data_IF_680538706384
#
_entry.id   IF_680538706384
#
_cell.length_a   1.000
_cell.length_b   1.000
_cell.length_c   1.000
_cell.angle_alpha   90.00
_cell.angle_beta   90.00
_cell.angle_gamma   90.00
#
_symmetry.space_group_name_H-M   'P 1'
#
loop_
_entity.id
_entity.type
_entity.pdbx_description
1 polymer ?
#
# COMPACT_ATOMS: atom_id res chain seq x y z
N UNK A 1 27.40 -21.46 -8.91
CA UNK A 1 27.15 -22.33 -7.28
C UNK A 1 26.02 -22.39 -6.89
N UNK A 2 25.02 -23.22 -7.11
CA UNK A 2 23.71 -22.76 -5.92
C UNK A 2 24.12 -23.59 -4.51
N UNK A 3 24.65 -22.85 -3.68
CA UNK A 3 24.78 -22.72 -2.26
C UNK A 3 23.43 -22.12 -1.42
N UNK A 4 23.13 -23.34 -0.90
CA UNK A 4 22.03 -22.40 -0.10
C UNK A 4 22.75 -22.20 0.98
N UNK A 5 22.28 -20.95 2.07
CA UNK A 5 22.40 -20.20 2.99
C UNK A 5 21.39 -20.51 4.13
N UNK A 6 21.23 -20.45 5.04
CA UNK A 6 20.30 -19.91 6.34
C UNK A 6 20.76 -18.57 7.12
N UNK A 7 19.87 -17.72 7.20
CA UNK A 7 20.12 -16.52 7.89
C UNK A 7 19.38 -16.02 9.34
N UNK A 8 19.70 -15.99 10.14
CA UNK A 8 18.86 -15.76 11.33
C UNK A 8 18.82 -14.42 11.74
N UNK A 9 17.24 -13.80 12.22
CA UNK A 9 17.18 -12.49 12.40
C UNK A 9 16.99 -11.94 13.60
N UNK A 10 17.34 -11.65 14.43
CA UNK A 10 17.74 -11.02 15.75
C UNK A 10 17.38 -10.03 16.52
N UNK A 11 16.17 -8.81 16.26
CA UNK A 11 15.96 -7.24 16.67
C UNK A 11 15.93 -6.87 15.20
N UNK A 12 17.43 -6.26 15.10
CA UNK A 12 17.84 -5.28 14.06
C UNK A 12 19.19 -5.71 13.39
N UNK A 13 19.54 -6.90 14.09
CA UNK A 13 20.69 -7.90 13.01
C UNK A 13 20.60 -8.86 12.44
N UNK A 14 20.92 -8.96 11.51
CA UNK A 14 21.02 -10.66 10.53
C UNK A 14 22.14 -11.08 11.15
N UNK A 15 22.36 -12.43 11.02
CA UNK A 15 23.44 -13.20 11.45
C UNK A 15 23.29 -14.39 10.49
N UNK A 16 24.41 -14.72 9.61
CA UNK A 16 24.62 -15.53 8.83
C UNK A 16 25.80 -16.90 9.41
N UNK A 17 26.27 -17.07 10.67
CA UNK A 17 26.86 -18.07 11.09
C UNK A 17 26.65 -17.96 12.77
N UNK A 18 27.11 -18.62 13.78
CA UNK A 18 27.12 -18.30 15.17
C UNK A 18 27.50 -17.10 15.00
N UNK A 19 28.58 -16.26 14.97
CA UNK A 19 29.39 -15.12 15.48
C UNK A 19 29.16 -13.96 14.61
N UNK A 20 29.43 -13.87 13.59
CA UNK A 20 29.27 -13.38 12.84
C UNK A 20 27.60 -12.70 12.48
N UNK A 21 27.23 -11.08 12.64
CA UNK A 21 26.14 -10.54 12.50
C UNK A 21 26.11 -9.05 11.20
N UNK A 22 25.56 -9.43 10.57
CA UNK A 22 25.37 -7.82 9.99
C UNK A 22 23.72 -6.40 10.32
N UNK A 23 23.97 -5.86 10.33
CA UNK A 23 22.85 -4.59 10.72
C UNK A 23 21.91 -5.02 9.56
N UNK A 24 20.41 -4.79 10.08
CA UNK A 24 19.51 -4.96 8.96
C UNK A 24 19.19 -3.64 8.03
N UNK A 25 20.31 -2.42 7.48
CA UNK A 25 20.47 -1.57 7.08
C UNK A 25 21.67 -2.04 6.02
N UNK A 26 22.06 -3.12 6.48
CA UNK A 26 23.40 -4.03 5.45
C UNK A 26 22.32 -4.67 4.40
N UNK A 27 21.02 -4.77 4.75
CA UNK A 27 20.32 -5.88 3.22
C UNK A 27 19.36 -4.54 2.94
N UNK A 28 18.34 -5.10 1.82
CA UNK A 28 17.38 -4.19 0.91
C UNK A 28 16.47 -4.52 1.34
N UNK A 29 15.77 -5.11 3.02
CA UNK A 29 14.58 -4.96 3.66
C UNK A 29 14.63 -3.49 3.88
N UNK A 30 13.41 -2.98 3.78
CA UNK A 30 12.92 -1.57 4.65
C UNK A 30 13.29 -1.05 5.41
N UNK A 31 13.22 0.04 5.93
CA UNK A 31 13.69 0.60 6.87
C UNK A 31 12.45 0.48 8.12
N UNK A 32 11.57 0.61 7.95
CA UNK A 32 10.36 0.67 8.49
C UNK A 32 9.78 -0.66 9.29
N UNK A 33 11.07 -2.00 9.50
CA UNK A 33 10.82 -2.90 9.86
C UNK A 33 11.61 -2.57 11.06
N UNK A 34 11.23 -2.15 12.52
CA UNK A 34 11.98 -1.53 13.30
C UNK A 34 12.91 -3.02 14.12
N UNK A 35 11.95 -4.35 14.49
CA UNK A 35 12.13 -5.08 15.30
C UNK A 35 11.94 -6.33 14.20
N UNK A 36 12.71 -7.53 13.75
CA UNK A 36 11.84 -9.15 14.16
C UNK A 36 11.96 -9.75 14.88
N UNK A 37 10.92 -10.57 15.13
CA UNK A 37 10.50 -11.64 16.03
C UNK A 37 11.63 -12.13 16.38
N UNK A 38 12.03 -12.48 17.68
CA UNK A 38 12.55 -13.82 17.94
C UNK A 38 12.75 -15.30 17.21
N UNK A 39 13.76 -15.82 17.01
CA UNK A 39 13.76 -17.19 16.13
C UNK A 39 13.43 -16.95 14.70
N UNK A 40 13.21 -15.93 14.21
CA UNK A 40 12.83 -16.04 12.52
C UNK A 40 14.45 -16.72 11.69
N UNK A 41 14.06 -17.64 11.14
CA UNK A 41 15.20 -18.30 9.95
C UNK A 41 14.81 -18.18 8.75
N UNK A 42 15.85 -17.43 8.08
CA UNK A 42 15.20 -17.48 6.05
C UNK A 42 15.78 -18.75 5.57
N UNK A 43 16.03 -19.75 4.85
CA UNK A 43 17.20 -20.42 3.88
C UNK A 43 17.17 -19.55 2.61
N UNK A 44 18.34 -19.08 2.00
CA UNK A 44 18.33 -18.46 0.90
C UNK A 44 19.63 -19.29 0.13
N UNK A 45 19.06 -19.11 -1.37
CA UNK A 45 19.71 -19.57 -2.44
C UNK A 45 20.42 -18.74 -3.20
N UNK A 46 21.53 -18.77 -2.76
CA UNK A 46 22.82 -17.67 -3.21
C UNK A 46 23.27 -17.74 -4.67
N UNK A 47 23.19 -16.74 -5.01
CA UNK A 47 23.06 -16.50 -6.97
C UNK A 47 23.94 -15.61 -7.25
N UNK A 48 25.26 -14.96 -6.51
CA UNK A 48 26.26 -14.34 -6.67
C UNK A 48 26.76 -13.93 -5.47
N UNK A 49 28.17 -13.82 -5.14
CA UNK A 49 28.41 -13.36 -4.42
C UNK A 49 29.95 -11.95 -4.69
N UNK A 50 30.07 -10.84 -3.98
CA UNK A 50 30.93 -10.25 -4.76
C UNK A 50 32.11 -9.86 -3.88
N UNK A 51 33.26 -10.48 -3.80
CA UNK A 51 34.60 -10.86 -3.13
C UNK A 51 34.88 -9.23 -2.24
N UNK A 52 35.13 -8.33 -3.54
CA UNK A 52 35.91 -7.23 -3.45
C UNK A 52 34.73 -6.12 -2.25
N UNK A 53 33.51 -6.52 -2.52
CA UNK A 53 32.88 -5.73 -1.59
C UNK A 53 31.99 -6.21 -0.90
N UNK A 54 32.14 -7.33 -0.41
CA UNK A 54 31.83 -8.37 0.51
C UNK A 54 29.87 -8.41 0.33
N UNK A 55 29.59 -8.28 -0.92
CA UNK A 55 28.25 -8.03 -1.39
C UNK A 55 27.21 -9.63 -1.85
N UNK A 56 26.53 -9.99 -0.74
CA UNK A 56 25.82 -11.46 -1.28
C UNK A 56 24.57 -11.09 -1.79
N UNK A 57 24.44 -11.33 -3.23
CA UNK A 57 23.41 -11.36 -4.27
C UNK A 57 22.24 -12.70 -3.71
N UNK A 58 20.84 -12.80 -2.91
CA UNK A 58 20.66 -14.43 -3.26
C UNK A 58 19.20 -14.15 -3.56
N UNK A 59 18.42 -15.48 -3.56
CA UNK A 59 16.89 -15.72 -3.37
C UNK A 59 16.23 -15.78 -2.08
N UNK A 60 15.54 -15.79 -1.70
CA UNK A 60 14.40 -16.04 -0.57
C UNK A 60 13.86 -17.84 -1.09
N UNK A 61 14.60 -18.74 -0.11
CA UNK A 61 13.86 -19.57 -0.96
C UNK A 61 12.34 -20.52 0.22
N UNK A 62 12.25 -20.30 1.78
CA UNK A 62 11.59 -20.37 2.56
C UNK A 62 11.88 -19.36 3.71
N UNK A 63 10.57 -18.68 4.13
CA UNK A 63 10.70 -17.79 5.24
C UNK A 63 10.14 -18.39 6.88
N UNK A 64 10.59 -19.69 7.01
CA UNK A 64 10.06 -20.26 7.84
C UNK A 64 11.29 -21.69 8.31
N UNK A 65 12.58 -21.49 8.70
CA UNK A 65 13.70 -22.30 8.29
C UNK A 65 13.64 -22.95 9.70
N UNK A 66 14.59 -23.92 10.08
CA UNK A 66 14.75 -23.91 11.43
C UNK A 66 16.24 -23.93 12.11
N UNK A 67 16.38 -23.31 13.31
CA UNK A 67 17.24 -23.17 13.93
C UNK A 67 18.48 -24.16 13.76
N UNK A 68 18.10 -25.51 13.86
CA UNK A 68 18.65 -26.89 13.86
C UNK A 68 19.83 -26.45 12.58
N UNK A 69 18.73 -26.18 11.10
CA UNK A 69 19.72 -25.84 9.88
C UNK A 69 20.80 -24.73 9.86
N UNK A 70 20.09 -23.53 11.12
CA UNK A 70 20.89 -22.85 10.88
C UNK A 70 22.26 -23.01 12.04
N UNK A 71 22.06 -24.37 13.13
CA UNK A 71 23.18 -24.14 13.73
C UNK A 71 24.03 -25.44 13.48
N UNK A 72 23.75 -26.04 12.08
CA UNK A 72 24.16 -27.04 11.25
C UNK A 72 24.87 -26.93 9.51
N UNK A 73 24.64 -25.79 9.77
CA UNK A 73 25.05 -25.58 8.25
C UNK A 73 26.71 -25.03 7.87
N UNK A 74 27.39 -25.54 7.05
CA UNK A 74 28.72 -25.52 6.95
C UNK A 74 28.63 -23.72 6.71
N UNK A 75 29.94 -23.26 7.55
CA UNK A 75 30.08 -21.30 7.29
C UNK A 75 30.57 -20.63 5.74
N UNK A 76 29.88 -19.87 5.71
CA UNK A 76 30.01 -19.14 4.08
C UNK A 76 31.71 -18.77 4.55
N UNK A 77 31.94 -19.22 3.30
CA UNK A 77 33.18 -18.74 3.27
C UNK A 77 33.76 -17.46 2.39
N UNK A 78 33.64 -16.34 3.10
CA UNK A 78 33.92 -14.87 2.75
C UNK A 78 32.86 -13.88 3.92
N UNK A 79 33.64 -12.61 3.81
CA UNK A 79 33.14 -11.72 5.09
C UNK A 79 32.15 -11.20 4.31
N UNK A 80 30.31 -10.91 4.98
CA UNK A 80 29.22 -10.43 4.13
C UNK A 80 29.01 -8.95 4.70
N UNK A 81 29.66 -8.23 4.09
CA UNK A 81 29.35 -6.48 4.56
C UNK A 81 27.83 -6.34 4.04
N UNK A 82 27.46 -6.86 2.96
CA UNK A 82 25.80 -6.75 2.63
C UNK A 82 25.34 -7.46 2.08
N UNK A 83 23.87 -7.55 2.14
CA UNK A 83 22.93 -8.63 1.27
C UNK A 83 21.71 -8.04 0.51
N UNK A 84 21.78 -8.56 -0.42
CA UNK A 84 20.30 -8.34 -1.81
C UNK A 84 19.74 -9.38 -1.90
N UNK A 85 18.45 -9.16 -1.71
CA UNK A 85 17.12 -10.11 -1.63
C UNK A 85 16.95 -9.80 -3.17
N UNK A 86 16.78 -11.06 -3.88
CA UNK A 86 16.23 -10.34 -5.30
C UNK A 86 14.48 -10.22 -5.57
N UNK A 87 14.48 -10.91 -4.76
CA UNK A 87 12.70 -10.80 -4.54
C UNK A 87 12.29 -11.09 -2.66
N UNK A 88 11.24 -10.35 -2.54
CA UNK A 88 11.19 -10.45 -0.84
C UNK A 88 9.19 -10.56 -0.56
N UNK A 89 8.69 -11.53 -0.51
CA UNK A 89 7.54 -11.38 -0.46
C UNK A 89 6.96 -10.82 0.99
N UNK A 90 6.21 -9.84 0.65
CA UNK A 90 5.73 -9.02 1.70
C UNK A 90 5.20 -9.57 2.85
N UNK A 91 4.11 -10.14 2.76
CA UNK A 91 3.27 -10.99 3.53
C UNK A 91 4.32 -11.69 4.60
N UNK A 92 5.06 -12.53 4.32
CA UNK A 92 5.79 -13.74 4.88
C UNK A 92 6.95 -12.45 5.88
N UNK A 93 7.11 -11.20 5.24
CA UNK A 93 7.97 -10.86 6.17
C UNK A 93 7.09 -9.79 7.20
N UNK A 94 6.00 -9.59 6.86
CA UNK A 94 5.35 -8.95 7.72
C UNK A 94 4.87 -10.20 8.85
N UNK A 95 4.64 -11.33 8.72
CA UNK A 95 4.52 -12.23 9.38
C UNK A 95 6.05 -12.65 10.47
N UNK A 96 6.56 -12.38 9.95
CA UNK A 96 8.10 -12.03 10.91
C UNK A 96 8.92 -11.16 11.87
N UNK A 97 8.41 -9.88 11.34
CA UNK A 97 8.02 -8.82 12.16
C UNK A 97 7.19 -8.40 13.63
N UNK A 98 7.97 -7.39 14.75
CA UNK A 98 7.23 -6.89 15.56
C UNK A 98 6.33 -5.73 14.93
N UNK A 99 5.00 -5.53 15.06
CA UNK A 99 4.30 -4.09 14.66
C UNK A 99 4.89 -2.90 15.72
N UNK A 100 5.43 -2.30 15.53
CA UNK A 100 5.64 -1.06 16.76
C UNK A 100 3.87 -0.86 17.54
N UNK A 101 4.19 -0.51 18.39
CA UNK A 101 2.57 0.07 18.65
C UNK A 101 3.00 1.53 19.23
N UNK A 102 3.32 2.36 18.41
CA UNK A 102 3.32 3.86 18.07
C UNK A 102 2.49 4.29 17.01
N UNK A 103 1.18 3.79 17.90
CA UNK A 103 -0.18 5.18 17.34
C UNK A 103 -1.40 3.96 17.78
N UNK A 104 -1.47 3.61 19.57
CA UNK A 104 -2.62 3.34 19.56
C UNK A 104 -2.70 3.85 21.28
N UNK A 105 -3.17 5.06 21.50
CA UNK A 105 -3.53 5.51 23.22
C UNK A 105 -4.30 6.73 22.58
N UNK A 106 -5.67 6.88 22.01
CA UNK A 106 -6.56 7.81 22.11
C UNK A 106 -8.13 7.12 22.27
N UNK A 107 -8.28 5.68 22.96
CA UNK A 107 -8.97 5.47 22.65
C UNK A 107 -9.21 4.30 23.95
N UNK A 108 -8.88 4.63 25.12
CA UNK A 108 -9.58 3.74 26.29
C UNK A 108 -9.57 5.04 27.59
N UNK A 109 -10.55 5.64 27.46
CA UNK A 109 -9.93 6.84 28.98
C UNK A 109 -11.72 7.27 28.84
N UNK A 110 -12.94 7.38 28.38
CA UNK A 110 -13.81 7.60 28.64
C UNK A 110 -15.10 6.39 28.75
N UNK A 111 -15.29 5.55 30.27
CA UNK A 111 -15.96 4.44 31.05
C UNK A 111 -15.71 4.35 32.14
N UNK A 112 -15.48 5.05 33.23
CA UNK A 112 -16.26 4.54 34.39
C UNK A 112 -16.14 5.06 35.50
N UNK A 113 -17.00 5.85 35.96
CA UNK A 113 -18.07 6.36 37.13
C UNK A 113 -18.49 5.45 37.66
N UNK A 114 -19.36 5.14 39.19
CA UNK A 114 -19.42 6.07 39.81
C UNK A 114 -18.67 6.01 41.36
N UNK A 115 -19.76 7.30 42.37
CA UNK A 115 -19.47 7.33 43.72
C UNK A 115 -19.20 6.50 44.36
N UNK A 116 -18.39 6.98 45.48
CA UNK A 116 -18.13 8.02 46.55
C UNK A 116 -17.96 7.67 47.99
N UNK A 117 -16.88 8.53 48.65
CA UNK A 117 -17.38 9.59 49.71
C UNK A 117 -15.84 9.85 50.09
N UNK A 118 -16.12 11.15 50.92
CA UNK A 118 -15.52 12.30 51.70
C UNK A 118 -14.62 12.23 52.17
N UNK A 119 -13.15 12.49 52.44
CA UNK A 119 -13.28 13.69 53.48
C UNK A 119 -12.15 15.03 53.13
N UNK A 120 -12.28 15.56 53.80
CA UNK A 120 -11.95 17.44 53.47
C UNK A 120 -10.51 17.94 54.23
N UNK A 121 -9.43 18.75 52.86
CA UNK A 121 -8.57 19.53 53.47
C UNK A 121 -7.27 19.50 54.08
N UNK A 122 -6.53 20.83 54.07
CA UNK A 122 -6.76 21.58 53.14
C UNK A 122 -4.66 22.35 52.70
N UNK A 123 -4.57 22.79 52.28
CA UNK A 123 -3.29 23.40 51.08
C UNK A 123 -2.56 24.40 52.23
N UNK A 124 -0.98 24.14 52.20
CA UNK A 124 0.13 25.23 52.35
C UNK A 124 0.93 25.72 52.07
N UNK A 125 1.68 26.22 50.92
CA UNK A 125 2.51 27.43 51.04
C UNK A 125 3.92 26.55 49.82
N UNK A 126 4.36 27.39 48.77
CA UNK A 126 5.91 27.68 48.20
C UNK A 126 6.06 28.09 49.72
N UNK A 127 7.68 28.48 49.54
CA UNK A 127 8.74 29.10 49.99
C UNK A 127 9.20 29.69 48.59
N UNK A 128 10.21 30.83 48.94
CA UNK A 128 10.51 31.48 47.78
C UNK A 128 12.29 31.56 48.12
N UNK A 129 12.88 32.35 47.22
CA UNK A 129 14.61 32.19 46.88
C UNK A 129 15.14 33.40 48.13
N UNK A 130 16.44 33.10 48.21
CA UNK A 130 17.13 33.83 48.71
C UNK A 130 18.37 34.81 47.73
N UNK A 131 18.97 35.67 48.09
CA UNK A 131 19.99 36.59 47.24
C UNK A 131 21.36 36.30 47.78
N UNK A 132 22.46 36.52 46.71
CA UNK A 132 23.86 37.14 47.18
C UNK A 132 24.65 37.23 48.09
N UNK A 133 26.34 36.40 47.83
CA UNK A 133 27.11 36.91 48.45
C UNK A 133 28.16 37.05 47.64
N UNK A 134 29.04 38.45 48.18
CA UNK A 134 30.34 38.62 47.20
C UNK A 134 31.57 38.09 47.63
N UNK A 135 33.00 38.12 46.83
CA UNK A 135 34.04 38.62 47.33
C UNK A 135 35.10 38.92 45.80
N UNK A 136 35.78 40.08 46.04
CA UNK A 136 36.82 40.02 45.27
C UNK A 136 37.98 39.41 45.50
N UNK A 137 38.51 39.12 43.94
CA UNK A 137 40.20 39.77 44.25
C UNK A 137 41.20 39.67 42.87
N UNK A 138 41.59 41.05 42.59
CA UNK A 138 43.21 40.96 41.70
C UNK A 138 43.31 40.69 40.52
N UNK A 139 43.36 41.99 39.40
CA UNK A 139 43.76 42.17 38.97
C UNK A 139 45.13 40.91 37.63
N UNK A 140 45.35 40.71 36.16
CA UNK A 140 46.26 40.16 35.87
C UNK A 140 45.99 40.84 34.30
N UNK A 141 46.97 41.94 33.88
CA UNK A 141 47.03 42.28 32.39
C UNK A 141 48.45 42.41 32.25
N UNK A 142 48.73 42.53 30.80
CA UNK A 142 47.64 42.83 29.16
C UNK A 142 48.22 41.49 28.74
N UNK A 143 47.30 40.98 27.51
CA UNK A 143 47.55 40.37 26.11
C UNK A 143 46.16 40.59 24.75
N UNK A 144 46.55 41.31 24.24
CA UNK A 144 45.61 41.60 23.21
C UNK A 144 45.46 40.44 22.36
N UNK A 145 44.75 39.59 22.07
CA UNK A 145 43.79 38.89 21.43
C UNK A 145 43.04 39.87 20.62
N UNK A 146 43.13 40.36 19.38
CA UNK A 146 42.63 40.47 18.47
C UNK A 146 40.86 40.08 18.54
N UNK A 147 39.92 40.97 17.82
CA UNK A 147 38.97 39.78 17.64
C UNK A 147 38.93 39.36 16.12
N UNK A 148 38.99 37.53 15.61
CA UNK A 148 38.83 37.38 14.90
C UNK A 148 38.35 37.93 13.72
N UNK A 149 39.30 38.81 12.32
CA UNK A 149 38.78 39.40 11.38
C UNK A 149 37.63 38.73 10.62
N UNK A 150 36.16 39.24 10.87
CA UNK A 150 35.26 38.77 10.40
C UNK A 150 35.13 38.46 8.94
N UNK A 151 35.44 37.08 8.67
CA UNK A 151 35.14 36.60 7.36
C UNK A 151 34.52 37.23 6.22
N UNK A 152 34.42 38.11 5.04
CA UNK A 152 33.34 38.73 4.64
C UNK A 152 32.81 37.86 3.79
N UNK A 153 31.56 37.12 4.23
CA UNK A 153 31.02 36.28 3.43
C UNK A 153 30.38 37.32 2.78
N UNK A 154 30.00 36.97 1.83
CA UNK A 154 29.20 37.33 0.00
C UNK A 154 28.39 36.29 -0.01
N UNK A 155 27.06 36.83 0.21
CA UNK A 155 25.35 35.91 -0.01
C UNK A 155 25.32 35.63 -1.52
N UNK A 156 24.97 35.02 -1.72
CA UNK A 156 24.20 34.79 -3.80
C UNK A 156 23.11 34.33 -3.42
N UNK A 157 21.65 34.78 -4.50
CA UNK A 157 21.20 33.30 -4.87
C UNK A 157 21.02 32.80 -5.74
N UNK A 158 20.83 31.67 -5.61
CA UNK A 158 20.97 30.31 -6.55
C UNK A 158 19.45 29.61 -6.66
N UNK A 159 19.45 29.02 -8.04
CA UNK A 159 18.21 28.01 -7.88
C UNK A 159 18.85 27.10 -8.48
N UNK A 160 18.36 25.82 -7.87
CA UNK A 160 18.45 24.22 -8.47
C UNK A 160 17.49 23.86 -9.02
N UNK A 161 17.27 22.34 -10.00
CA UNK A 161 16.05 21.79 -10.20
C UNK A 161 16.64 20.76 -9.68
N UNK A 162 15.86 19.82 -9.39
CA UNK A 162 16.00 18.53 -8.91
C UNK A 162 15.16 17.71 -9.24
N UNK A 163 15.34 16.20 -10.17
CA UNK A 163 14.43 15.05 -10.67
C UNK A 163 14.04 14.21 -9.74
N UNK A 164 13.15 13.79 -8.73
CA UNK A 164 13.22 12.77 -8.08
C UNK A 164 11.87 11.68 -8.23
N UNK A 165 12.35 10.66 -8.39
CA UNK A 165 11.38 9.07 -8.66
C UNK A 165 10.00 9.88 -7.78
N UNK A 166 8.55 9.50 -7.89
CA UNK A 166 7.45 9.54 -6.82
C UNK A 166 7.84 8.53 -5.71
N UNK A 167 8.46 7.21 -6.35
CA UNK A 167 8.89 6.08 -5.22
C UNK A 167 10.22 6.41 -4.34
N UNK A 168 11.04 7.37 -4.81
CA UNK A 168 12.04 8.13 -3.17
C UNK A 168 11.53 8.92 -2.70
N UNK A 169 10.54 9.75 -2.68
CA UNK A 169 9.84 10.37 -1.82
C UNK A 169 9.16 9.79 -0.84
N UNK A 170 9.43 10.45 0.61
CA UNK A 170 9.12 10.04 1.96
C UNK A 170 7.68 10.98 2.34
N UNK A 171 6.80 10.47 1.80
CA UNK A 171 5.12 10.53 2.12
C UNK A 171 4.48 10.39 3.69
N UNK A 172 4.30 11.66 4.27
CA UNK A 172 4.07 12.38 5.38
C UNK A 172 2.52 12.86 5.46
N UNK A 173 2.40 13.09 6.70
CA UNK A 173 0.64 13.60 6.61
C UNK A 173 0.85 15.24 6.22
N UNK A 174 0.44 15.79 5.19
CA UNK A 174 0.46 17.21 4.78
C UNK A 174 1.80 18.01 3.86
N UNK A 175 2.73 16.47 3.79
CA UNK A 175 3.62 16.93 2.74
C UNK A 175 4.67 15.82 2.54
N UNK A 176 5.52 15.93 1.15
CA UNK A 176 6.40 15.09 0.72
C UNK A 176 8.04 15.60 1.43
N UNK A 177 8.78 14.70 1.57
CA UNK A 177 10.41 15.35 1.59
C UNK A 177 10.96 14.24 1.28
N UNK A 178 12.66 14.82 1.14
CA UNK A 178 13.50 13.64 0.08
C UNK A 178 14.71 14.82 0.76
N UNK A 179 15.77 13.90 1.09
CA UNK A 179 16.79 14.39 1.40
C UNK A 179 18.13 14.82 0.12
N UNK A 180 18.08 15.68 -0.01
CA UNK A 180 18.86 16.26 -1.37
C UNK A 180 20.68 16.78 -0.51
N UNK A 181 21.42 17.16 -1.65
CA UNK A 181 22.87 17.91 -1.25
C UNK A 181 23.29 18.30 -2.49
N UNK A 182 22.81 19.70 -1.75
CA UNK A 182 23.52 20.96 -3.00
C UNK A 182 24.27 21.06 -3.45
N UNK A 183 25.62 20.85 -2.56
CA UNK A 183 26.88 21.11 -3.14
C UNK A 183 27.99 20.06 -2.29
N UNK A 184 28.64 18.81 -3.10
CA UNK A 184 28.77 18.26 -2.91
C UNK A 184 29.95 17.74 -1.24
N UNK A 185 30.23 19.05 -1.07
CA UNK A 185 31.35 19.22 0.03
C UNK A 185 30.35 19.25 1.47
N UNK A 186 29.10 20.35 1.70
CA UNK A 186 28.07 20.64 2.68
C UNK A 186 27.13 19.55 2.96
N UNK A 187 26.54 19.40 4.07
CA UNK A 187 25.76 18.85 4.60
C UNK A 187 24.57 18.40 4.05
N UNK A 188 23.82 17.68 3.79
CA UNK A 188 22.70 16.88 3.36
C UNK A 188 21.61 17.99 4.00
N UNK A 189 20.60 18.26 2.83
CA UNK A 189 19.35 18.68 3.67
C UNK A 189 18.03 18.42 3.41
N UNK A 190 17.05 18.38 4.47
CA UNK A 190 15.82 17.49 3.81
C UNK A 190 14.88 19.07 2.97
N UNK A 191 14.75 17.99 1.95
CA UNK A 191 13.75 19.10 1.20
C UNK A 191 12.47 18.94 1.32
N UNK A 192 11.83 19.95 1.39
CA UNK A 192 10.03 19.60 2.25
C UNK A 192 9.06 20.23 1.17
N UNK A 193 7.97 19.32 0.63
CA UNK A 193 7.07 20.22 0.21
C UNK A 193 5.65 20.27 0.51
N UNK A 194 4.55 21.04 1.17
CA UNK A 194 3.89 20.65 1.55
C UNK A 194 2.45 20.43 0.90
N UNK A 195 1.57 20.08 1.10
CA UNK A 195 0.12 19.84 0.74
C UNK A 195 -0.68 18.67 1.33
N UNK A 196 -1.57 19.65 1.95
CA UNK A 196 -2.88 18.84 2.61
C UNK A 196 -3.33 17.31 2.57
N UNK A 197 -3.80 17.20 0.93
CA UNK A 197 -4.53 15.90 0.10
C UNK A 197 -3.22 14.83 0.25
N UNK A 198 -1.59 15.31 1.39
CA UNK A 198 -0.89 14.24 1.30
C UNK A 198 -0.82 13.17 2.43
N UNK A 199 -1.18 11.65 2.18
CA UNK A 199 -1.23 10.54 3.55
C UNK A 199 0.01 10.13 3.93
N UNK A 200 0.24 10.05 4.97
CA UNK A 200 1.55 8.59 5.50
C UNK A 200 1.24 7.22 4.64
N UNK A 201 0.30 7.05 4.15
CA UNK A 201 -0.05 5.58 3.41
C UNK A 201 0.04 5.23 2.08
N UNK A 202 0.39 6.96 1.58
CA UNK A 202 0.54 7.18 0.36
C UNK A 202 1.68 6.63 -0.78
N UNK A 203 2.90 5.98 0.28
CA UNK A 203 4.22 5.62 -0.30
C UNK A 203 4.01 4.49 -0.30
N UNK A 204 3.07 3.35 -0.56
CA UNK A 204 2.89 2.22 -1.29
C UNK A 204 2.25 2.59 -2.52
N UNK A 205 1.62 3.44 -2.61
CA UNK A 205 0.79 3.89 -3.93
C UNK A 205 1.40 4.86 -4.77
N UNK A 206 2.68 5.72 -4.61
CA UNK A 206 3.45 6.43 -5.00
C UNK A 206 4.00 5.75 -6.70
N UNK A 207 3.98 4.83 -7.09
CA UNK A 207 4.10 4.40 -8.04
C UNK A 207 2.79 4.81 -9.08
N UNK A 208 1.63 4.76 -8.79
CA UNK A 208 0.31 5.21 -9.50
C UNK A 208 -0.03 6.10 -9.09
N UNK A 209 0.58 7.58 -8.27
CA UNK A 209 0.19 8.86 -8.25
C UNK A 209 1.47 9.59 -9.28
N UNK A 210 3.06 8.98 -9.45
CA UNK A 210 3.23 9.24 -10.88
C UNK A 210 2.84 8.86 -12.34
N UNK A 211 2.30 7.46 -12.23
CA UNK A 211 1.10 7.18 -13.36
C UNK A 211 0.29 8.09 -13.74
N UNK A 212 -0.79 8.68 -12.76
CA UNK A 212 -1.41 9.50 -12.94
C UNK A 212 -1.36 10.98 -13.35
N UNK A 213 -0.23 11.40 -13.16
CA UNK A 213 0.27 12.82 -12.92
C UNK A 213 0.93 12.10 -14.42
N UNK A 214 1.00 11.22 -14.74
CA UNK A 214 1.89 11.41 -16.59
C UNK A 214 3.78 11.17 -16.19
N UNK A 215 3.85 11.23 -15.14
CA UNK A 215 5.50 11.22 -14.97
C UNK A 215 6.15 10.24 -14.27
N UNK A 216 7.21 9.97 -14.07
CA UNK A 216 7.94 8.95 -13.01
C UNK A 216 8.91 9.79 -12.06
N UNK A 217 9.13 11.40 -12.26
CA UNK A 217 9.83 11.49 -11.01
C UNK A 217 9.08 13.29 -11.04
N UNK A 218 8.85 13.79 -10.19
CA UNK A 218 8.40 14.89 -9.83
C UNK A 218 9.61 15.54 -10.08
N UNK A 219 9.74 17.12 -10.51
CA UNK A 219 10.70 18.07 -10.52
C UNK A 219 10.92 19.04 -8.99
N UNK A 220 11.23 19.23 -8.06
CA UNK A 220 11.82 20.32 -7.20
C UNK A 220 13.09 21.28 -7.71
N UNK A 221 11.94 22.42 -7.49
CA UNK A 221 12.80 23.82 -8.05
C UNK A 221 13.35 24.66 -6.65
N UNK A 222 14.24 24.50 -6.04
CA UNK A 222 14.89 25.13 -4.67
C UNK A 222 15.45 26.51 -4.94
N UNK A 223 15.03 27.11 -4.17
CA UNK A 223 15.87 28.71 -4.08
C UNK A 223 16.39 28.67 -2.94
N UNK A 224 18.10 29.19 -3.08
CA UNK A 224 19.17 29.04 -2.19
C UNK A 224 19.17 30.27 -2.07
N UNK A 225 19.76 30.72 -0.62
CA UNK A 225 20.68 31.52 -0.03
C UNK A 225 21.72 30.94 0.14
N UNK A 226 23.27 31.56 -0.53
CA UNK A 226 24.66 30.72 -0.42
C UNK A 226 25.59 31.25 0.01
N UNK A 227 26.36 31.13 1.20
CA UNK A 227 27.32 32.27 1.44
C UNK A 227 28.72 31.78 1.00
N UNK A 228 29.31 32.39 0.20
CA UNK A 228 30.73 31.99 -0.43
C UNK A 228 31.54 32.83 0.45
N UNK A 229 33.18 32.01 0.47
CA UNK A 229 34.25 32.77 0.74
C UNK A 229 34.74 33.81 0.06
N UNK A 230 36.01 34.12 0.00
CA UNK A 230 36.67 35.08 -0.61
C UNK A 230 37.09 34.08 -2.05
N UNK A 231 37.69 32.92 -2.01
CA UNK A 231 38.09 32.50 -2.87
C UNK A 231 36.67 31.76 -3.75
N UNK A 232 35.95 32.24 -3.70
CA UNK A 232 34.11 31.93 -4.26
C UNK A 232 33.91 30.41 -3.85
N UNK A 233 34.16 29.94 -3.06
CA UNK A 233 33.92 27.65 -2.77
C UNK A 233 32.36 28.64 -1.66
N UNK A 234 31.66 27.82 -1.77
CA UNK A 234 30.19 27.63 -0.60
C UNK A 234 30.63 27.10 0.56
N UNK A 235 30.42 27.74 1.10
CA UNK A 235 30.87 27.69 3.13
C UNK A 235 29.41 27.19 3.67
N UNK A 236 28.47 27.66 3.18
CA UNK A 236 27.07 27.13 4.02
C UNK A 236 25.95 27.88 2.79
N UNK A 237 24.64 27.08 3.06
CA UNK A 237 23.66 27.23 2.03
C UNK A 237 22.48 27.37 3.55
N UNK A 238 21.46 28.36 2.72
CA UNK A 238 20.10 27.62 3.03
C UNK A 238 19.11 27.75 2.25
N UNK A 239 17.98 27.22 2.67
CA UNK A 239 16.85 26.95 1.17
C UNK A 239 15.61 27.97 2.14
N UNK A 240 15.56 28.97 1.06
CA UNK A 240 14.63 30.04 0.89
C UNK A 240 13.26 29.57 0.79
N UNK A 241 13.30 28.85 -0.42
CA UNK A 241 11.92 28.57 -0.92
C UNK A 241 12.09 26.81 -1.50
N UNK A 242 10.87 26.14 -1.58
CA UNK A 242 10.89 25.01 -2.10
C UNK A 242 9.68 24.83 -3.38
N UNK A 243 9.69 24.57 -4.57
CA UNK A 243 8.39 24.58 -5.51
C UNK A 243 8.30 23.14 -6.19
N UNK A 244 7.45 22.38 -5.97
CA UNK A 244 7.32 21.15 -7.24
C UNK A 244 5.63 21.13 -7.87
N UNK A 245 5.85 21.55 -8.76
CA UNK A 245 4.21 21.87 -9.82
C UNK A 245 3.62 20.18 -9.46
N UNK A 246 3.99 18.93 -9.56
CA UNK A 246 3.34 17.66 -9.50
C UNK A 246 3.17 17.59 -8.24
N UNK A 247 3.95 17.31 -7.29
CA UNK A 247 3.41 17.62 -5.96
C UNK A 247 2.37 18.46 -5.26
N UNK A 248 2.12 19.72 -6.05
CA UNK A 248 1.41 20.91 -5.66
C UNK A 248 -0.38 20.33 -6.95
N UNK A 249 0.00 19.73 -7.40
CA UNK A 249 -0.96 19.19 -8.58
C UNK A 249 -1.96 17.98 -7.90
N UNK A 250 -1.57 17.69 -6.56
CA UNK A 250 -2.13 16.06 -6.10
C UNK A 250 -3.13 16.76 -5.53
N UNK A 251 -4.43 16.91 -6.03
CA UNK A 251 -6.03 17.20 -5.36
C UNK A 251 -6.22 15.71 -5.05
N UNK A 252 -7.91 16.28 -4.80
CA UNK A 252 -8.67 14.73 -3.95
C UNK A 252 -9.11 14.07 -5.22
N UNK A 253 -8.94 14.53 -6.41
CA UNK A 253 -9.52 13.77 -7.46
C UNK A 253 -8.38 12.82 -7.84
N UNK A 254 -7.01 13.44 -8.07
CA UNK A 254 -5.75 12.57 -8.09
C UNK A 254 -5.90 11.25 -7.25
N UNK A 255 -6.10 11.74 -5.80
CA UNK A 255 -6.04 10.45 -5.28
C UNK A 255 -7.03 9.45 -5.07
N UNK A 256 -8.21 10.07 -5.51
CA UNK A 256 -9.41 9.15 -5.71
C UNK A 256 -9.12 8.19 -6.77
N UNK A 257 -8.64 8.95 -7.72
CA UNK A 257 -8.31 7.80 -9.40
C UNK A 257 -7.08 6.81 -8.96
N UNK A 258 -6.28 7.32 -8.14
CA UNK A 258 -4.97 6.58 -7.51
C UNK A 258 -5.51 5.23 -7.00
N UNK A 259 -6.24 5.75 -5.78
CA UNK A 259 -7.33 4.62 -5.09
C UNK A 259 -8.01 3.30 -5.74
N UNK A 260 -8.89 4.22 -6.92
CA UNK A 260 -9.25 2.84 -7.84
C UNK A 260 -8.54 2.16 -8.96
N UNK A 261 -7.17 3.15 -9.06
CA UNK A 261 -6.27 2.30 -10.20
C UNK A 261 -5.68 1.22 -9.49
N UNK A 262 -5.27 1.72 -8.49
CA UNK A 262 -4.67 0.84 -7.31
C UNK A 262 -5.53 -0.69 -7.14
N UNK A 263 -6.78 -0.41 -6.29
CA UNK A 263 -7.60 -1.51 -6.34
C UNK A 263 -8.09 -2.41 -7.42
N UNK A 264 -8.06 -1.81 -8.91
CA UNK A 264 -8.18 -2.49 -9.88
C UNK A 264 -7.00 -3.35 -10.55
N UNK A 265 -5.70 -2.65 -10.56
CA UNK A 265 -4.57 -3.41 -10.70
C UNK A 265 -4.21 -4.47 -9.57
N UNK A 266 -4.85 -4.43 -8.44
CA UNK A 266 -4.77 -5.72 -7.43
C UNK A 266 -6.02 -6.36 -7.50
N UNK A 267 -7.59 -6.22 -8.55
CA UNK A 267 -8.60 -6.90 -8.80
C UNK A 267 -7.98 -7.99 -10.48
N UNK A 268 -7.89 -7.19 -11.34
CA UNK A 268 -7.36 -7.60 -12.54
C UNK A 268 -5.37 -8.09 -12.91
N UNK A 269 -5.04 -7.98 -10.97
CA UNK A 269 -3.70 -9.31 -11.28
C UNK A 269 -4.19 -10.47 -10.93
N UNK A 270 -3.17 -11.15 -11.82
CA UNK A 270 -2.66 -12.94 -11.47
C UNK A 270 -2.50 -13.10 -10.93
N UNK A 271 -1.41 -12.04 -9.86
CA UNK A 271 -0.83 -12.44 -8.42
C UNK A 271 -1.83 -11.41 -7.37
N UNK A 272 -2.78 -11.40 -7.16
CA UNK A 272 -3.89 -10.87 -6.76
C UNK A 272 -3.53 -11.29 -5.56
N UNK A 273 -3.39 -10.40 -3.99
CA UNK A 273 -3.27 -10.33 -2.77
C UNK A 273 -4.77 -10.31 -2.22
N UNK A 274 -5.40 -11.14 -2.63
CA UNK A 274 -7.26 -10.86 -1.37
C UNK A 274 -7.45 -12.18 -1.36
N UNK A 275 -7.84 -11.82 -0.58
CA UNK A 275 -8.48 -12.90 0.52
C UNK A 275 -10.09 -13.39 -0.26
N UNK A 276 -10.65 -14.59 0.01
CA UNK A 276 -11.80 -15.28 -0.58
C UNK A 276 -11.71 -14.93 -2.23
N UNK A 277 -10.95 -15.09 -3.00
CA UNK A 277 -11.14 -14.15 -4.49
C UNK A 277 -12.35 -14.69 -5.11
N UNK A 278 -12.54 -15.80 -4.76
CA UNK A 278 -14.20 -16.59 -5.77
C UNK A 278 -15.28 -16.75 -4.63
N UNK A 279 -15.18 -15.72 -3.42
CA UNK A 279 -16.42 -15.24 -2.71
C UNK A 279 -17.15 -13.96 -3.40
N UNK A 280 -18.81 -13.70 -3.36
CA UNK A 280 -19.49 -12.81 -4.21
C UNK A 280 -19.21 -11.80 -2.33
N UNK A 281 -18.89 -10.58 -2.83
CA UNK A 281 -18.59 -9.50 -2.01
C UNK A 281 -19.06 -8.63 -2.89
N UNK A 282 -19.86 -7.74 -1.89
CA UNK A 282 -20.43 -6.42 -2.22
C UNK A 282 -18.71 -5.48 -2.42
N UNK A 283 -18.83 -4.51 -3.04
CA UNK A 283 -18.17 -3.31 -3.25
C UNK A 283 -17.55 -2.65 -1.92
N UNK A 284 -18.38 -2.62 -0.94
CA UNK A 284 -18.08 -2.25 0.52
C UNK A 284 -17.36 -3.52 1.64
N UNK A 285 -17.66 -4.44 1.14
CA UNK A 285 -17.20 -5.47 2.03
C UNK A 285 -15.56 -5.61 1.40
N UNK A 286 -15.70 -5.91 0.13
CA UNK A 286 -14.66 -5.59 -0.79
C UNK A 286 -13.64 -4.90 -0.30
N UNK A 287 -13.72 -3.67 -0.37
CA UNK A 287 -13.08 -2.24 0.00
C UNK A 287 -12.89 -2.61 1.47
N UNK A 288 -13.24 -2.82 2.24
CA UNK A 288 -13.32 -3.56 3.73
C UNK A 288 -12.34 -4.37 4.39
N UNK A 289 -11.86 -5.31 3.85
CA UNK A 289 -11.71 -6.48 3.66
C UNK A 289 -9.75 -6.42 3.71
N UNK A 290 -10.10 -5.31 2.12
CA UNK A 290 -8.62 -6.08 1.66
C UNK A 290 -7.35 -4.47 1.87
N UNK A 291 -8.26 -3.00 2.10
CA UNK A 291 -7.68 -1.47 1.96
C UNK A 291 -7.66 -0.96 3.54
N UNK A 292 -6.75 -0.20 3.28
CA UNK A 292 -6.91 0.37 4.68
C UNK A 292 -7.68 1.66 4.54
N UNK A 293 -8.17 2.18 5.46
CA UNK A 293 -9.39 3.50 5.29
C UNK A 293 -9.05 4.55 3.91
N UNK A 294 -7.99 4.75 4.48
CA UNK A 294 -7.31 6.42 3.68
C UNK A 294 -7.14 5.96 2.00
N UNK A 295 -6.77 4.32 2.17
CA UNK A 295 -7.41 3.61 0.29
C UNK A 295 -8.14 3.16 -0.40
N UNK A 296 -8.99 3.22 0.39
CA UNK A 296 -10.54 2.66 -0.04
C UNK A 296 -10.70 4.07 -1.04
N UNK A 297 -11.45 3.50 -2.32
CA UNK A 297 -11.88 4.85 -2.60
C UNK A 297 -13.36 5.70 -2.03
N UNK A 298 -13.45 6.70 -2.12
CA UNK A 298 -14.96 7.51 -1.44
C UNK A 298 -16.41 7.21 -1.82
N UNK A 299 -16.50 6.70 -3.14
CA UNK A 299 -17.39 5.84 -3.87
C UNK A 299 -17.48 4.45 -3.92
N UNK A 300 -18.17 3.62 -2.65
CA UNK A 300 -17.72 2.31 -3.57
C UNK A 300 -19.19 1.31 -3.66
N UNK A 301 -20.04 2.39 -4.25
CA UNK A 301 -21.31 1.66 -4.94
C UNK A 301 -21.25 0.53 -6.13
N UNK A 302 -21.44 -0.35 -6.25
CA UNK A 302 -21.07 -1.23 -7.08
C UNK A 302 -21.34 -0.82 -8.43
N UNK A 303 -21.92 0.14 -8.84
CA UNK A 303 -22.43 0.52 -10.18
C UNK A 303 -21.18 1.49 -10.32
N UNK A 304 -20.71 2.45 -9.87
CA UNK A 304 -19.24 3.24 -9.79
C UNK A 304 -18.26 2.66 -10.03
N UNK A 305 -18.45 1.55 -9.38
CA UNK A 305 -17.07 0.54 -9.99
C UNK A 305 -17.13 0.01 -11.19
N UNK A 306 -17.97 -0.28 -11.27
CA UNK A 306 -18.37 -0.84 -12.78
C UNK A 306 -18.23 -0.37 -13.98
N UNK A 307 -18.39 0.69 -13.80
CA UNK A 307 -17.97 2.59 -14.89
C UNK A 307 -16.59 2.31 -14.41
N UNK A 308 -15.95 2.40 -13.03
CA UNK A 308 -14.65 2.39 -12.80
C UNK A 308 -13.68 1.45 -13.45
N UNK A 309 -14.41 0.50 -13.61
CA UNK A 309 -13.53 -0.99 -13.97
C UNK A 309 -13.57 -1.12 -15.67
N UNK A 310 -14.74 -0.24 -16.11
CA UNK A 310 -14.95 0.16 -18.05
C UNK A 310 -13.50 1.02 -18.21
N UNK A 311 -13.43 2.14 -17.20
CA UNK A 311 -12.41 3.04 -17.97
C UNK A 311 -10.86 2.30 -17.32
N UNK A 312 -10.45 1.59 -16.32
CA UNK A 312 -9.72 0.86 -16.26
C UNK A 312 -9.49 0.12 -16.74
N UNK A 313 -9.87 -0.97 -17.71
CA UNK A 313 -9.60 -1.76 -18.60
C UNK A 313 -10.76 -2.18 -19.59
N UNK A 314 -10.95 -1.95 -20.99
CA UNK A 314 -12.14 -2.38 -21.42
C UNK A 314 -12.83 -3.91 -21.06
N UNK A 315 -13.70 -4.16 -20.61
CA UNK A 315 -14.07 -5.83 -20.70
C UNK A 315 -14.40 -6.63 -21.97
N UNK A 316 -14.52 -7.83 -22.04
CA UNK A 316 -14.88 -8.72 -23.19
C UNK A 316 -16.33 -8.30 -23.52
N UNK A 317 -17.12 -8.05 -22.11
CA UNK A 317 -18.69 -8.61 -21.86
C UNK A 317 -19.29 -7.09 -21.93
N UNK A 318 -18.66 -6.20 -22.75
CA UNK A 318 -19.16 -4.44 -22.20
C UNK A 318 -20.73 -4.51 -22.39
N UNK A 319 -21.38 -4.85 -23.48
CA UNK A 319 -22.83 -4.63 -23.84
C UNK A 319 -23.79 -5.28 -23.06
N UNK A 320 -23.19 -6.53 -22.52
CA UNK A 320 -24.05 -7.62 -21.71
C UNK A 320 -24.05 -6.88 -20.18
N UNK A 321 -22.45 -6.97 -19.53
CA UNK A 321 -22.47 -6.01 -18.47
C UNK A 321 -23.28 -4.87 -18.25
N UNK A 322 -23.37 -3.65 -19.38
CA UNK A 322 -24.11 -2.33 -19.29
C UNK A 322 -25.53 -2.71 -19.20
N UNK A 323 -26.11 -3.68 -20.05
CA UNK A 323 -27.17 -3.82 -20.00
C UNK A 323 -27.81 -4.48 -19.07
N UNK A 324 -26.99 -5.54 -18.24
CA UNK A 324 -27.37 -6.27 -17.10
C UNK A 324 -27.10 -4.84 -15.64
N UNK A 325 -26.52 -4.01 -15.60
CA UNK A 325 -26.73 -2.97 -14.87
C UNK A 325 -27.98 -1.74 -15.25
N UNK A 326 -27.88 -1.62 -15.99
CA UNK A 326 -29.17 -0.65 -16.47
C UNK A 326 -30.17 -1.39 -15.83
N UNK A 327 -30.09 -2.57 -16.04
CA UNK A 327 -31.73 -3.73 -15.56
C UNK A 327 -31.79 -3.79 -13.86
N UNK A 328 -30.36 -3.84 -13.23
CA UNK A 328 -30.10 -4.35 -11.62
C UNK A 328 -31.02 -3.80 -10.83
N UNK A 329 -31.72 -4.61 -10.13
CA UNK A 329 -32.51 -4.39 -9.01
C UNK A 329 -31.74 -4.41 -7.41
N UNK A 330 -30.91 -2.92 -7.48
CA UNK A 330 -30.18 -2.43 -6.38
C UNK A 330 -31.22 -2.39 -4.87
N UNK A 331 -32.68 -1.62 -5.37
CA UNK A 331 -33.04 -1.57 -4.37
C UNK A 331 -33.66 -3.01 -3.27
N UNK A 332 -33.87 -3.92 -4.53
CA UNK A 332 -33.48 -5.27 -3.45
C UNK A 332 -32.69 -6.19 -2.91
N UNK A 333 -31.16 -6.19 -4.03
CA UNK A 333 -30.18 -6.48 -3.53
C UNK A 333 -28.98 -5.70 -4.31
N UNK A 334 -28.45 -5.35 -3.34
CA UNK A 334 -26.82 -4.93 -3.61
C UNK A 334 -26.15 -5.89 -4.53
N UNK A 335 -25.57 -5.09 -5.82
CA UNK A 335 -24.57 -5.75 -6.58
C UNK A 335 -23.15 -6.53 -5.91
N UNK A 336 -23.64 -7.39 -6.54
CA UNK A 336 -21.86 -8.09 -5.36
C UNK A 336 -21.32 -8.97 -6.78
N UNK A 337 -19.56 -8.73 -6.49
CA UNK A 337 -18.52 -9.55 -7.54
C UNK A 337 -17.92 -10.47 -7.14
N UNK A 338 -17.19 -11.25 -7.49
CA UNK A 338 -15.81 -12.35 -7.52
C UNK A 338 -15.10 -11.80 -8.37
N UNK A 339 -13.79 -11.79 -7.46
CA UNK A 339 -12.05 -11.34 -8.47
C UNK A 339 -11.67 -12.35 -9.11
N UNK A 340 -11.95 -14.00 -9.18
CA UNK A 340 -11.50 -14.63 -9.64
C UNK A 340 -12.63 -16.19 -9.91
N UNK A 341 -13.16 -16.13 -11.15
CA UNK A 341 -13.20 -15.38 -12.27
C UNK A 341 -13.80 -13.80 -12.40
N UNK A 342 -13.23 -12.86 -12.48
CA UNK A 342 -13.71 -11.11 -11.94
C UNK A 342 -15.01 -11.53 -12.64
N UNK A 343 -16.46 -11.14 -11.86
CA UNK A 343 -18.15 -11.30 -12.33
C UNK A 343 -18.53 -10.74 -11.70
N UNK A 344 -19.72 -10.57 -12.13
CA UNK A 344 -20.64 -9.30 -11.68
C UNK A 344 -22.02 -10.49 -11.80
N UNK A 345 -22.87 -10.31 -10.20
CA UNK A 345 -23.66 -11.16 -10.24
C UNK A 345 -24.88 -9.93 -9.48
N UNK A 346 -25.70 -9.97 -10.84
CA UNK A 346 -26.69 -8.68 -10.54
C UNK A 346 -28.38 -9.64 -9.87
N UNK A 347 -29.39 -8.96 -9.81
CA UNK A 347 -30.27 -9.28 -9.75
C UNK A 347 -31.75 -8.77 -10.75
N UNK A 348 -31.88 -9.28 -11.53
CA UNK A 348 -33.48 -8.49 -12.22
C UNK A 348 -34.35 -9.38 -11.89
N UNK A 349 -35.58 -8.61 -12.06
CA UNK A 349 -37.11 -9.01 -11.99
C UNK A 349 -37.30 -9.10 -13.60
N UNK A 350 -38.25 -9.97 -13.31
CA UNK A 350 -39.64 -10.67 -14.20
C UNK A 350 -40.97 -10.45 -13.91
N UNK A 351 -41.62 -10.37 -15.10
CA UNK A 351 -43.39 -10.23 -13.95
C UNK A 351 -43.84 -11.31 -12.61
N UNK A 352 -43.67 -12.65 -12.91
CA UNK A 352 -43.47 -13.87 -11.63
C UNK A 352 -42.38 -14.20 -11.13
N UNK A 353 -41.35 -13.92 -11.85
CA UNK A 353 -39.69 -14.22 -11.08
C UNK A 353 -38.89 -13.31 -10.82
N UNK A 354 -38.13 -13.31 -10.22
CA UNK A 354 -36.46 -12.85 -9.66
C UNK A 354 -35.52 -13.92 -10.75
N UNK A 355 -34.28 -13.38 -11.32
CA UNK A 355 -33.13 -13.86 -11.92
C UNK A 355 -32.31 -13.53 -11.23
N UNK A 356 -31.02 -14.26 -10.62
CA UNK A 356 -30.07 -14.05 -10.46
C UNK A 356 -29.32 -14.44 -11.76
N UNK A 357 -28.34 -13.32 -12.43
CA UNK A 357 -27.47 -13.61 -13.52
C UNK A 357 -25.91 -13.23 -12.79
N UNK A 358 -25.31 -13.82 -13.36
CA UNK A 358 -23.96 -13.60 -13.33
C UNK A 358 -23.24 -13.93 -14.73
N UNK A 359 -22.12 -12.66 -14.82
CA UNK A 359 -21.69 -12.17 -15.99
C UNK A 359 -20.32 -11.97 -16.14
N UNK A 360 -19.62 -12.10 -16.55
CA UNK A 360 -17.84 -12.67 -16.46
C UNK A 360 -17.51 -11.20 -17.20
N UNK A 361 -16.28 -10.80 -16.77
CA UNK A 361 -16.01 -9.14 -17.09
C UNK A 361 -14.69 -9.73 -18.32
N UNK A 362 -13.57 -10.17 -18.23
CA UNK A 362 -12.56 -10.43 -19.09
C UNK A 362 -12.50 -11.25 -19.52
N UNK A 363 -12.99 -12.83 -18.94
CA UNK A 363 -12.90 -14.12 -19.45
C UNK A 363 -14.27 -14.57 -20.58
N UNK A 364 -13.33 -15.69 -21.49
CA UNK A 364 -15.04 -15.76 -22.54
C UNK A 364 -15.54 -16.87 -22.11
N UNK A 365 -16.26 -16.66 -20.92
CA UNK A 365 -17.29 -17.88 -20.15
C UNK A 365 -19.15 -17.45 -20.85
N UNK A 366 -19.90 -18.11 -20.66
CA UNK A 366 -21.48 -17.91 -20.93
C UNK A 366 -22.31 -17.01 -19.68
N UNK A 367 -22.96 -15.99 -20.04
CA UNK A 367 -23.64 -15.68 -19.19
C UNK A 367 -24.52 -16.89 -18.08
N UNK A 368 -24.69 -16.70 -17.24
CA UNK A 368 -25.29 -18.03 -16.41
C UNK A 368 -26.67 -17.57 -15.56
N UNK A 369 -27.91 -17.81 -15.78
CA UNK A 369 -28.78 -17.46 -15.01
C UNK A 369 -29.37 -18.51 -14.34
N UNK A 370 -30.00 -18.18 -13.08
CA UNK A 370 -30.91 -18.73 -12.14
C UNK A 370 -32.67 -18.23 -11.68
N UNK A 371 -33.26 -18.65 -11.95
CA UNK A 371 -34.66 -18.59 -11.99
C UNK A 371 -34.94 -18.55 -10.14
N UNK A 372 -35.99 -17.75 -9.86
CA UNK A 372 -36.55 -17.65 -8.01
C UNK A 372 -37.79 -17.11 -8.19
N UNK A 373 -38.51 -17.94 -7.20
CA UNK A 373 -39.45 -17.09 -6.64
C UNK A 373 -39.73 -16.17 -6.23
N UNK A 374 -40.35 -14.97 -6.56
CA UNK A 374 -40.54 -13.50 -6.66
C UNK A 374 -40.78 -13.20 -4.90
N UNK A 375 -40.37 -13.78 -4.07
CA UNK A 375 -40.36 -13.71 -3.04
C UNK A 375 -39.05 -13.56 -2.21
N UNK A 376 -38.58 -12.77 -0.86
CA UNK A 376 -37.55 -12.83 0.08
C UNK A 376 -37.20 -13.52 0.30
N UNK A 377 -37.75 -14.51 0.55
CA UNK A 377 -37.30 -16.09 1.37
C UNK A 377 -36.58 -16.78 0.47
N UNK A 378 -37.26 -16.94 -0.68
CA UNK A 378 -36.58 -18.00 -1.58
C UNK A 378 -35.48 -17.58 -2.09
N UNK A 379 -35.52 -15.76 -2.62
CA UNK A 379 -34.01 -14.96 -2.85
C UNK A 379 -33.14 -14.90 -2.56
N UNK A 380 -33.34 -14.99 -0.76
CA UNK A 380 -32.47 -15.28 0.48
C UNK A 380 -31.83 -16.58 0.64
N UNK A 381 -32.75 -17.56 0.20
CA UNK A 381 -31.96 -18.89 0.19
C UNK A 381 -31.25 -19.54 -0.64
N UNK A 382 -31.76 -19.14 -2.20
CA UNK A 382 -31.25 -19.02 -3.55
C UNK A 382 -29.52 -18.19 -3.65
N UNK A 383 -30.09 -17.16 -3.05
CA UNK A 383 -28.20 -16.43 -2.97
C UNK A 383 -27.54 -17.06 -1.78
N UNK A 384 -28.01 -17.51 -0.94
CA UNK A 384 -27.08 -18.44 0.10
C UNK A 384 -26.59 -19.60 -0.88
N UNK A 385 -27.49 -20.36 -1.59
CA UNK A 385 -26.80 -21.53 -2.51
C UNK A 385 -25.55 -20.64 -3.24
N UNK A 386 -25.93 -19.94 -3.95
CA UNK A 386 -25.05 -19.40 -4.65
C UNK A 386 -23.68 -18.55 -4.48
N UNK A 387 -23.66 -17.96 -2.84
CA UNK A 387 -22.12 -18.07 -2.38
C UNK A 387 -21.68 -19.73 -2.14
N UNK A 388 -22.20 -20.55 -1.75
CA UNK A 388 -21.52 -21.95 -1.78
C UNK A 388 -21.32 -22.24 -2.77
N UNK A 389 -21.84 -21.98 -3.98
CA UNK A 389 -21.56 -22.38 -5.37
C UNK A 389 -20.51 -21.61 -5.88
N UNK A 390 -20.35 -20.41 -5.88
CA UNK A 390 -18.90 -19.51 -6.27
C UNK A 390 -18.34 -19.82 -5.49
N UNK A 391 -17.89 -20.04 -4.12
CA UNK A 391 -16.59 -20.62 -3.43
C UNK A 391 -15.76 -21.52 -4.33
N UNK A 392 -16.81 -22.23 -4.37
CA UNK A 392 -16.71 -23.70 -5.33
C UNK A 392 -16.16 -23.80 -7.16
N UNK A 393 -16.75 -22.47 -7.83
CA UNK A 393 -17.49 -22.91 -8.61
C UNK A 393 -15.88 -22.43 -10.12
N UNK A 394 -14.81 -23.04 -9.64
CA UNK A 394 -13.58 -23.39 -10.77
C UNK A 394 -14.26 -24.34 -11.70
N UNK A 395 -13.28 -24.32 -12.48
CA UNK A 395 -13.49 -24.76 -14.27
C UNK A 395 -14.01 -26.21 -13.73
N UNK A 396 -13.23 -27.15 -13.25
CA UNK A 396 -14.02 -29.03 -12.71
C UNK A 396 -15.10 -28.73 -12.44
N UNK A 397 -15.63 -27.77 -11.74
CA UNK A 397 -16.87 -28.19 -10.64
C UNK A 397 -17.82 -27.46 -11.52
N UNK A 398 -17.84 -26.37 -12.00
CA UNK A 398 -18.64 -25.59 -13.34
C UNK A 398 -19.18 -26.53 -14.30
N UNK A 399 -18.40 -26.93 -14.93
CA UNK A 399 -18.74 -27.75 -15.44
C UNK A 399 -19.26 -29.00 -14.82
N UNK A 400 -19.28 -29.50 -14.13
CA UNK A 400 -19.86 -30.45 -12.99
C UNK A 400 -21.48 -30.07 -12.88
N UNK A 401 -21.83 -28.66 -12.48
CA UNK A 401 -23.07 -27.89 -12.26
C UNK A 401 -23.62 -27.89 -13.54
N UNK A 402 -22.99 -27.47 -14.77
CA UNK A 402 -23.46 -27.46 -15.86
C UNK A 402 -24.78 -29.02 -16.24
N UNK A 403 -23.54 -29.54 -16.02
CA UNK A 403 -23.76 -31.54 -16.35
C UNK A 403 -25.26 -31.91 -15.65
N UNK A 404 -25.12 -31.63 -14.23
CA UNK A 404 -26.20 -31.99 -13.41
C UNK A 404 -27.37 -31.46 -13.45
N UNK A 405 -27.72 -30.43 -14.49
CA UNK A 405 -28.98 -29.63 -15.32
C UNK A 405 -30.00 -29.33 -14.09
N UNK A 406 -29.47 -28.36 -13.36
CA UNK A 406 -30.31 -28.01 -12.23
C UNK A 406 -31.67 -27.36 -12.52
N UNK A 407 -32.02 -27.22 -11.93
CA UNK A 407 -33.60 -27.08 -12.42
C UNK A 407 -33.59 -25.19 -12.08
N UNK A 408 -34.33 -24.60 -12.98
CA UNK A 408 -34.53 -23.15 -13.09
C UNK A 408 -33.17 -22.49 -13.57
N UNK A 409 -31.85 -23.53 -13.91
CA UNK A 409 -30.91 -22.86 -14.51
C UNK A 409 -30.91 -22.60 -16.13
N UNK A 410 -30.74 -22.13 -16.71
CA UNK A 410 -29.88 -21.41 -18.03
C UNK A 410 -28.68 -20.83 -18.33
N UNK A 411 -28.02 -20.62 -19.45
CA UNK A 411 -27.21 -20.70 -19.97
C UNK A 411 -26.92 -19.91 -21.57
N UNK A 412 -26.59 -18.78 -21.22
CA UNK A 412 -26.59 -18.13 -22.94
C UNK A 412 -24.94 -18.03 -22.94
N UNK A 413 -24.67 -18.86 -24.64
CA UNK A 413 -23.17 -18.83 -25.00
C UNK A 413 -23.87 -17.85 -25.73
N UNK A 414 -22.31 -16.67 -25.44
CA UNK A 414 -21.83 -16.02 -26.17
C UNK A 414 -21.24 -15.88 -28.09
N UNK A 415 -21.65 -15.35 -29.02
CA UNK A 415 -21.16 -14.97 -30.13
C UNK A 415 -20.28 -13.92 -29.85
N UNK A 416 -18.66 -14.17 -30.65
CA UNK A 416 -17.69 -13.51 -30.30
C UNK A 416 -17.26 -13.23 -31.86
N UNK A 417 -17.89 -13.61 -32.86
CA UNK A 417 -17.35 -13.03 -34.62
C UNK A 417 -17.77 -11.76 -34.21
N UNK A 418 -19.25 -11.17 -34.08
CA UNK A 418 -19.46 -10.05 -34.51
C UNK A 418 -20.37 -9.43 -32.69
N UNK A 419 -19.65 -8.50 -32.82
CA UNK A 419 -20.19 -7.85 -31.49
C UNK A 419 -21.21 -7.35 -30.86
N UNK A 420 -22.35 -7.08 -31.96
CA UNK A 420 -23.58 -6.29 -31.78
C UNK A 420 -24.54 -7.32 -32.79
N UNK A 421 -24.15 -8.23 -33.26
CA UNK A 421 -25.20 -9.19 -33.70
C UNK A 421 -25.52 -10.33 -32.40
N UNK A 422 -23.63 -10.78 -31.85
CA UNK A 422 -24.02 -11.48 -30.83
C UNK A 422 -24.33 -10.66 -29.69
N UNK A 423 -24.32 -9.20 -29.27
CA UNK A 423 -25.17 -9.01 -28.30
C UNK A 423 -26.56 -9.06 -28.53
N UNK A 424 -27.01 -8.53 -29.44
CA UNK A 424 -28.82 -8.61 -30.01
C UNK A 424 -29.75 -9.97 -29.51
N UNK A 425 -28.24 -11.23 -29.77
CA UNK A 425 -28.48 -12.23 -29.97
C UNK A 425 -28.41 -12.99 -28.50
N UNK A 426 -27.48 -12.30 -27.62
CA UNK A 426 -27.47 -12.65 -26.41
C UNK A 426 -28.60 -12.07 -25.96
N UNK A 427 -29.22 -10.45 -26.16
CA UNK A 427 -30.15 -9.88 -25.16
C UNK A 427 -31.48 -10.73 -25.54
N UNK A 428 -32.24 -11.10 -26.99
CA UNK A 428 -32.97 -11.74 -27.12
C UNK A 428 -33.35 -13.13 -26.60
N UNK A 429 -32.07 -13.61 -25.98
CA UNK A 429 -32.14 -15.27 -25.33
C UNK A 429 -32.27 -15.02 -24.16
N UNK A 430 -31.55 -13.48 -23.31
CA UNK A 430 -31.93 -13.29 -22.17
C UNK A 430 -33.80 -12.30 -21.74
N UNK A 431 -34.15 -11.76 -22.96
CA UNK A 431 -35.62 -11.13 -22.80
C UNK A 431 -36.09 -12.30 -22.75
N UNK A 432 -36.20 -14.01 -23.42
CA UNK A 432 -36.69 -14.52 -23.74
C UNK A 432 -36.61 -15.75 -22.14
N UNK A 433 -35.82 -15.34 -21.78
CA UNK A 433 -35.80 -15.99 -20.08
C UNK A 433 -36.29 -15.47 -18.95
N UNK A 434 -36.15 -13.95 -19.05
CA UNK A 434 -36.97 -12.75 -18.01
C UNK A 434 -38.43 -12.43 -18.41
N UNK A 435 -39.01 -12.77 -19.20
CA UNK A 435 -40.50 -13.02 -19.64
C UNK A 435 -40.79 -13.93 -18.50
#
# INVERSE_FOLDING_TARGET
MNRTLIIKFSGNEVFYNATEALPLSGTNISKGFHKFKPGVYWALDVTKYEERTGTLYAVIKNYSSSQHSFSTQADFTGRINRIIFSHIDTASLLGCTVRSKAHSSAKSAMRARPNSHSTRQPLRNLPSAPQKKELNTSNIDIANISPPSEKTLKTEKVTQSIMVPFTNLEYNEGYVCFRHHPYKHLPKVEVKVNNDFIKTQFDCVSKYIGKKIGRKNAEFVLELMVKVNESGQEESFEIVSVFSKEIESIDERIIEDVKYTYAFDQMFSKRSNIDDESKLKTSDEFFADNFESNLKPSQNDPESILEKAFEFKKPKHYLPLKYLADKHKADLFKLRFTVKPFSFLFLLEGDDKYYFVLETYDESLATYIWVVEKDITSMKLKFKELEGLMSAFEETNRQKYISSKPDGFHRIIHDYINDVDGFNTWKDKLDIIIL
#
